data_IF_429913440196
#
_entry.id   IF_429913440196
#
_cell.length_a   1.000
_cell.length_b   1.000
_cell.length_c   1.000
_cell.angle_alpha   90.00
_cell.angle_beta   90.00
_cell.angle_gamma   90.00
#
_symmetry.space_group_name_H-M   'P 1'
#
loop_
_entity.id
_entity.type
_entity.pdbx_description
1 polymer ?
#
# COMPACT_ATOMS: atom_id res chain seq x y z
N UNK A 1 -76.14 30.58 30.02
CA UNK A 1 -75.29 31.35 29.05
C UNK A 1 -74.15 30.56 29.15
N UNK A 2 -73.33 30.38 28.44
CA UNK A 2 -72.38 29.19 28.47
C UNK A 2 -71.39 29.60 27.42
N UNK A 3 -69.89 30.07 28.15
CA UNK A 3 -69.06 30.74 27.46
C UNK A 3 -67.86 29.49 27.86
N UNK A 4 -67.73 28.45 26.23
CA UNK A 4 -66.69 27.86 26.16
C UNK A 4 -65.10 28.42 25.74
N UNK A 5 -64.59 28.40 26.74
CA UNK A 5 -63.07 28.63 26.86
C UNK A 5 -62.01 27.86 25.97
N UNK A 6 -61.98 28.44 24.95
CA UNK A 6 -60.93 27.99 23.83
C UNK A 6 -59.81 27.85 24.33
N UNK A 7 -59.25 27.29 24.77
CA UNK A 7 -57.64 27.16 25.63
C UNK A 7 -56.60 25.97 25.24
N UNK A 8 -57.62 24.47 25.15
CA UNK A 8 -56.77 23.49 24.94
C UNK A 8 -55.96 23.03 23.33
N UNK A 9 -56.43 23.90 22.90
CA UNK A 9 -55.59 23.11 21.28
C UNK A 9 -54.56 23.34 21.31
N UNK A 10 -54.27 24.60 22.05
CA UNK A 10 -52.47 25.32 21.86
C UNK A 10 -51.57 24.08 22.25
N UNK A 11 -51.52 23.42 23.58
CA UNK A 11 -50.63 22.23 24.35
C UNK A 11 -50.67 21.71 23.27
N UNK A 12 -51.60 20.55 23.04
CA UNK A 12 -51.70 19.24 22.28
C UNK A 12 -50.66 19.58 20.91
N UNK A 13 -50.86 20.65 20.54
CA UNK A 13 -50.27 20.96 18.99
C UNK A 13 -48.85 20.79 19.38
N UNK A 14 -48.58 21.52 20.24
CA UNK A 14 -46.99 21.74 20.95
C UNK A 14 -46.07 20.33 20.91
N UNK A 15 -46.75 19.44 21.81
CA UNK A 15 -46.59 18.01 22.48
C UNK A 15 -46.61 17.21 20.74
N UNK A 16 -47.09 17.46 19.92
CA UNK A 16 -47.30 16.48 19.16
C UNK A 16 -46.40 16.81 18.00
N UNK A 17 -45.72 17.67 17.69
CA UNK A 17 -44.92 18.76 16.67
C UNK A 17 -43.21 18.31 17.46
N UNK A 18 -43.25 18.03 19.02
CA UNK A 18 -42.10 17.78 19.10
C UNK A 18 -41.73 15.73 19.43
N UNK A 19 -42.74 15.02 18.98
CA UNK A 19 -43.37 14.00 18.99
C UNK A 19 -42.83 13.62 17.43
N UNK A 20 -43.26 14.77 16.63
CA UNK A 20 -43.25 14.44 15.35
C UNK A 20 -41.59 15.12 14.65
N UNK A 21 -40.85 15.09 15.11
CA UNK A 21 -39.69 15.69 14.81
C UNK A 21 -38.49 14.75 15.36
N UNK A 22 -38.71 14.01 16.95
CA UNK A 22 -37.80 13.15 17.40
C UNK A 22 -38.22 11.93 16.19
N UNK A 23 -39.67 11.47 16.03
CA UNK A 23 -40.24 10.58 14.88
C UNK A 23 -39.09 10.71 13.48
N UNK A 24 -39.19 11.80 12.98
CA UNK A 24 -38.69 11.89 11.85
C UNK A 24 -36.58 12.17 11.92
N UNK A 25 -36.35 12.11 13.03
CA UNK A 25 -35.10 12.00 13.75
C UNK A 25 -34.83 10.44 13.60
N UNK A 26 -35.37 9.52 14.37
CA UNK A 26 -35.17 8.23 14.54
C UNK A 26 -35.16 7.73 13.16
N UNK A 27 -36.73 8.26 12.42
CA UNK A 27 -36.60 7.32 10.78
C UNK A 27 -35.64 7.94 9.72
N UNK A 28 -34.63 9.41 9.96
CA UNK A 28 -33.46 9.51 9.36
C UNK A 28 -32.45 8.87 9.49
N UNK A 29 -32.15 8.12 10.78
CA UNK A 29 -31.25 7.71 11.15
C UNK A 29 -30.97 5.88 11.58
N UNK A 30 -32.03 5.43 10.99
CA UNK A 30 -32.33 3.95 10.40
C UNK A 30 -31.27 3.75 9.46
N UNK A 31 -30.59 3.94 9.51
CA UNK A 31 -29.33 3.18 7.91
C UNK A 31 -30.23 2.00 7.99
N UNK A 32 -30.44 1.55 6.88
CA UNK A 32 -30.80 0.31 6.32
C UNK A 32 -29.41 -0.57 6.53
N UNK A 33 -29.50 -1.75 6.73
CA UNK A 33 -28.38 -2.28 7.10
C UNK A 33 -27.66 -2.84 5.63
N UNK A 34 -26.64 -2.30 5.50
CA UNK A 34 -26.29 -2.62 3.68
C UNK A 34 -26.10 -3.89 3.62
N UNK A 35 -26.97 -5.16 2.75
CA UNK A 35 -27.22 -6.22 2.74
C UNK A 35 -25.50 -6.90 2.47
N UNK A 36 -25.04 -7.26 3.48
CA UNK A 36 -23.87 -8.26 3.58
C UNK A 36 -23.87 -8.78 2.52
N UNK A 37 -22.88 -8.36 1.59
CA UNK A 37 -22.64 -9.67 0.33
C UNK A 37 -22.00 -11.39 0.81
N UNK A 38 -22.92 -11.96 0.98
CA UNK A 38 -22.62 -13.40 1.67
C UNK A 38 -21.40 -14.39 0.64
N UNK A 39 -21.19 -13.88 -0.15
CA UNK A 39 -20.91 -14.54 -1.53
C UNK A 39 -19.53 -13.81 -1.54
N UNK A 40 -18.35 -14.02 -1.74
CA UNK A 40 -17.09 -13.48 -1.63
C UNK A 40 -17.02 -12.71 -3.63
N UNK A 41 -17.30 -13.26 -4.64
CA UNK A 41 -16.86 -12.61 -5.90
C UNK A 41 -17.75 -11.25 -5.78
N UNK A 42 -19.00 -11.47 -4.38
CA UNK A 42 -20.01 -10.06 -4.72
C UNK A 42 -19.27 -9.24 -3.99
N UNK A 43 -18.34 -9.34 -3.18
CA UNK A 43 -17.81 -8.56 -2.05
C UNK A 43 -16.10 -8.04 -3.16
N UNK A 44 -15.58 -9.07 -3.70
CA UNK A 44 -14.89 -8.72 -4.55
C UNK A 44 -15.04 -7.13 -5.33
N UNK A 45 -16.35 -7.92 -6.29
CA UNK A 45 -17.03 -6.89 -6.87
C UNK A 45 -17.38 -4.99 -6.66
N UNK A 46 -17.59 -5.53 -5.14
CA UNK A 46 -18.26 -4.18 -4.88
C UNK A 46 -17.37 -3.33 -4.25
N UNK A 47 -16.10 -4.12 -3.95
CA UNK A 47 -14.86 -3.19 -3.70
C UNK A 47 -14.28 -2.28 -5.16
N UNK A 48 -13.41 -1.17 -4.12
CA UNK A 48 -12.95 -0.19 -5.25
C UNK A 48 -11.69 -0.82 -5.56
N UNK A 49 -11.65 -0.61 -7.01
CA UNK A 49 -10.47 -1.14 -7.85
C UNK A 49 -8.79 -0.95 -6.97
N UNK A 50 -8.67 0.16 -6.52
CA UNK A 50 -7.53 0.80 -5.37
C UNK A 50 -7.37 0.06 -4.87
N UNK A 51 -8.56 -0.34 -3.67
CA UNK A 51 -8.12 -0.98 -2.49
C UNK A 51 -7.37 -2.68 -3.44
N UNK A 52 -7.76 -2.77 -3.98
CA UNK A 52 -6.73 -4.52 -4.80
C UNK A 52 -5.81 -4.36 -5.00
N UNK A 53 -5.43 -2.69 -5.91
CA UNK A 53 -4.15 -2.41 -5.85
C UNK A 53 -3.30 -2.30 -4.90
N UNK A 54 -4.12 -1.52 -4.03
CA UNK A 54 -2.76 -1.29 -2.46
C UNK A 54 -2.84 -2.60 -1.74
N UNK A 55 -3.40 -3.62 -1.42
CA UNK A 55 -3.58 -5.04 -1.08
C UNK A 55 -2.49 -6.31 -1.64
N UNK A 56 -2.34 -6.04 -3.10
CA UNK A 56 -1.83 -6.80 -4.21
C UNK A 56 -0.05 -5.88 -3.91
N UNK A 57 -0.06 -4.45 -3.85
CA UNK A 57 1.14 -3.61 -3.70
C UNK A 57 1.70 -4.17 -2.48
N UNK A 58 0.90 -4.02 -1.25
CA UNK A 58 1.27 -4.57 0.47
C UNK A 58 2.41 -6.79 0.09
N UNK A 59 1.15 -6.69 -0.43
CA UNK A 59 1.57 -8.39 -0.85
C UNK A 59 2.68 -8.38 -1.61
N UNK A 60 2.94 -8.16 -2.43
CA UNK A 60 4.16 -7.51 -3.37
C UNK A 60 5.33 -7.26 -2.73
N UNK A 61 5.07 -6.61 -1.95
CA UNK A 61 6.15 -5.80 -1.33
C UNK A 61 7.02 -7.46 0.25
N UNK A 62 5.40 -7.77 0.87
CA UNK A 62 6.19 -8.78 1.93
C UNK A 62 6.74 -9.92 1.09
N UNK A 63 6.52 -10.45 -0.08
CA UNK A 63 6.74 -11.73 -0.49
C UNK A 63 8.08 -11.14 -1.50
N UNK A 64 8.44 -10.11 -2.01
CA UNK A 64 9.69 -9.65 -2.41
C UNK A 64 11.01 -9.67 -0.83
N UNK A 65 10.18 -8.97 0.00
CA UNK A 65 10.87 -8.86 1.29
C UNK A 65 11.10 -10.42 2.06
N UNK A 66 10.39 -11.02 2.12
CA UNK A 66 10.89 -12.30 2.81
C UNK A 66 11.36 -13.24 1.72
N UNK A 67 10.84 -13.23 0.39
CA UNK A 67 11.75 -13.65 -0.65
C UNK A 67 13.37 -13.20 -1.10
N UNK A 68 13.40 -12.08 -0.77
CA UNK A 68 15.10 -11.73 -1.01
C UNK A 68 15.92 -12.03 -0.07
N UNK A 69 15.45 -11.95 1.38
CA UNK A 69 16.06 -12.34 3.03
C UNK A 69 16.66 -13.74 2.65
N UNK A 70 15.45 -14.83 1.97
CA UNK A 70 15.37 -16.30 2.07
C UNK A 70 16.73 -16.69 1.06
N UNK A 71 16.64 -15.74 -0.64
CA UNK A 71 17.27 -16.77 -1.73
C UNK A 71 18.91 -15.87 -0.88
N UNK A 72 19.39 -14.77 -0.62
CA UNK A 72 20.13 -14.64 -0.17
C UNK A 72 21.04 -15.21 0.82
N UNK A 73 20.47 -15.75 1.78
CA UNK A 73 20.71 -16.69 2.97
C UNK A 73 21.11 -17.94 2.68
N UNK A 74 20.33 -18.36 1.45
CA UNK A 74 20.19 -19.51 0.77
C UNK A 74 22.03 -19.81 0.09
N UNK A 75 22.19 -18.35 -0.95
CA UNK A 75 23.19 -18.41 -1.36
C UNK A 75 24.47 -18.34 -0.98
N UNK A 76 25.13 -17.54 0.28
CA UNK A 76 25.72 -17.38 1.20
C UNK A 76 26.20 -18.96 1.58
N UNK A 77 24.78 -19.74 2.07
CA UNK A 77 24.88 -20.94 2.56
C UNK A 77 25.03 -22.20 1.63
N UNK A 78 24.84 -22.09 0.65
CA UNK A 78 25.33 -23.00 -1.05
C UNK A 78 25.96 -22.95 -1.71
N UNK A 79 26.11 -21.60 -2.16
CA UNK A 79 27.36 -21.72 -3.31
C UNK A 79 28.67 -20.96 -2.39
N UNK A 80 28.48 -20.05 -1.71
CA UNK A 80 29.59 -19.77 -0.94
C UNK A 80 30.12 -20.62 0.47
N UNK A 81 29.66 -21.34 0.89
CA UNK A 81 29.79 -22.32 1.52
C UNK A 81 30.40 -21.86 3.32
N UNK A 82 29.45 -20.48 3.21
CA UNK A 82 29.88 -19.92 4.66
C UNK A 82 28.78 -20.78 5.74
N UNK A 83 29.75 -20.82 6.94
CA UNK A 83 28.96 -21.07 8.17
C UNK A 83 27.54 -20.10 8.68
N UNK A 84 26.25 -20.76 9.19
CA UNK A 84 25.42 -19.93 8.93
C UNK A 84 25.49 -19.23 10.16
N UNK A 85 26.40 -18.94 10.99
CA UNK A 85 26.40 -17.33 12.40
C UNK A 85 26.87 -16.53 10.59
N UNK A 86 28.04 -17.19 10.28
CA UNK A 86 28.79 -16.01 9.22
C UNK A 86 27.23 -15.33 7.87
N UNK A 87 26.80 -16.29 7.45
CA UNK A 87 25.60 -16.01 6.45
C UNK A 87 24.07 -15.06 6.99
N UNK A 88 23.93 -15.54 8.02
CA UNK A 88 22.89 -14.93 8.85
C UNK A 88 23.41 -13.42 9.48
N UNK A 89 24.52 -13.40 9.90
CA UNK A 89 24.77 -11.86 9.79
C UNK A 89 25.10 -11.07 8.77
N UNK A 90 25.94 -11.94 7.42
CA UNK A 90 26.19 -10.84 5.91
C UNK A 90 24.19 -10.98 5.87
N UNK A 91 23.23 -11.77 5.58
CA UNK A 91 22.10 -11.45 5.32
C UNK A 91 21.43 -10.20 6.02
N UNK A 92 21.56 -10.32 7.17
CA UNK A 92 21.48 -8.95 8.34
C UNK A 92 21.81 -7.60 7.70
N UNK A 93 23.14 -7.38 7.44
CA UNK A 93 24.06 -6.94 7.41
C UNK A 93 23.36 -5.99 5.96
N UNK A 94 23.03 -7.13 4.66
CA UNK A 94 22.83 -6.30 3.66
C UNK A 94 21.17 -5.77 4.15
N UNK A 95 20.40 -6.38 4.73
CA UNK A 95 18.99 -5.59 5.55
C UNK A 95 19.10 -4.18 5.72
N UNK A 96 20.06 -4.10 6.43
CA UNK A 96 20.48 -2.68 6.96
C UNK A 96 21.05 -1.74 6.24
N UNK A 97 22.08 -2.04 5.19
CA UNK A 97 22.64 -1.04 3.94
C UNK A 97 21.30 -0.50 2.93
N UNK A 98 20.08 -1.93 2.80
CA UNK A 98 18.94 -1.76 1.89
C UNK A 98 18.58 -0.58 2.62
N UNK A 99 17.81 -0.34 4.10
CA UNK A 99 17.20 0.54 4.79
C UNK A 99 18.01 1.54 4.64
N UNK A 100 19.58 1.63 5.05
CA UNK A 100 20.21 2.72 4.98
C UNK A 100 20.47 3.30 3.73
N UNK A 101 20.20 2.96 2.39
CA UNK A 101 20.71 3.39 1.40
C UNK A 101 19.53 4.61 1.08
N UNK A 102 18.38 4.24 1.01
CA UNK A 102 17.44 5.33 1.16
C UNK A 102 17.49 6.43 2.02
N UNK A 103 17.45 6.16 3.33
CA UNK A 103 18.25 6.89 4.39
C UNK A 103 19.18 8.44 4.27
N UNK A 104 20.09 7.64 3.65
CA UNK A 104 21.37 8.10 3.18
C UNK A 104 20.80 9.18 1.85
N UNK A 105 20.49 8.97 0.84
CA UNK A 105 19.90 9.31 0.23
C UNK A 105 18.97 10.60 -0.08
N UNK A 106 17.89 10.29 0.93
CA UNK A 106 16.94 11.45 1.20
C UNK A 106 17.84 12.41 2.29
N UNK A 107 18.94 12.48 2.90
CA UNK A 107 19.39 13.58 3.37
C UNK A 107 20.47 14.44 3.05
N UNK A 108 21.22 13.45 1.54
CA UNK A 108 21.65 14.01 0.96
C UNK A 108 20.89 14.76 -0.28
N UNK A 109 19.57 14.61 -0.52
CA UNK A 109 19.01 15.41 -1.28
C UNK A 109 18.04 16.55 -0.56
N UNK A 110 17.73 16.68 0.33
CA UNK A 110 17.61 17.38 1.52
C UNK A 110 18.50 18.84 1.61
N UNK A 111 19.92 17.99 1.89
CA UNK A 111 20.67 19.27 2.20
C UNK A 111 21.41 19.94 1.28
N UNK A 112 22.05 19.47 -0.44
CA UNK A 112 22.41 20.26 -1.18
C UNK A 112 21.92 20.45 -2.67
N UNK A 113 21.33 18.94 -3.06
CA UNK A 113 20.99 19.20 -4.44
C UNK A 113 19.77 19.62 -4.79
N UNK A 114 18.57 19.32 -3.97
CA UNK A 114 16.95 19.95 -4.25
C UNK A 114 16.67 18.85 -4.79
N UNK A 115 15.07 18.18 -4.74
CA UNK A 115 14.51 17.20 -5.10
C UNK A 115 14.54 17.01 -6.14
N UNK A 116 14.36 17.98 -7.15
CA UNK A 116 14.37 17.63 -9.02
C UNK A 116 15.77 16.70 -8.93
N UNK A 117 17.41 17.21 -8.56
CA UNK A 117 18.02 16.65 -8.92
C UNK A 117 18.30 15.12 -8.40
N UNK A 118 18.02 15.17 -7.55
CA UNK A 118 18.25 13.76 -6.77
C UNK A 118 17.42 12.79 -7.36
N UNK A 119 16.45 13.18 -8.13
CA UNK A 119 15.43 12.21 -8.98
C UNK A 119 15.77 11.73 -10.26
N UNK A 120 16.64 13.05 -10.57
CA UNK A 120 17.25 13.13 -12.27
C UNK A 120 18.41 11.56 -12.20
N UNK A 121 19.30 12.22 -10.72
CA UNK A 121 20.54 11.63 -10.75
C UNK A 121 20.23 10.04 -10.91
N UNK A 122 19.29 9.51 -9.43
CA UNK A 122 18.78 8.48 -9.34
C UNK A 122 18.54 8.03 -10.78
N UNK A 123 17.52 8.77 -11.37
CA UNK A 123 17.47 8.10 -13.31
C UNK A 123 18.21 7.89 -13.94
N UNK A 124 19.39 8.59 -13.81
CA UNK A 124 20.61 8.53 -14.67
C UNK A 124 21.23 6.79 -14.41
N UNK A 125 21.39 6.81 -13.16
CA UNK A 125 22.31 5.77 -12.78
C UNK A 125 21.29 4.36 -13.01
N UNK A 126 20.03 4.23 -12.95
CA UNK A 126 18.96 3.47 -13.19
C UNK A 126 19.03 2.92 -14.90
N UNK A 127 19.25 4.16 -15.43
CA UNK A 127 19.41 4.05 -17.22
C UNK A 127 20.63 3.57 -17.22
N UNK A 128 21.54 3.97 -16.97
CA UNK A 128 23.08 3.16 -17.32
C UNK A 128 23.26 2.01 -16.49
N UNK A 129 22.46 1.29 -15.84
CA UNK A 129 22.46 0.03 -14.95
C UNK A 129 21.80 -0.50 -16.61
N UNK A 130 20.51 -0.46 -16.57
CA UNK A 130 19.64 -1.03 -17.98
C UNK A 130 20.42 -0.86 -19.22
N UNK A 131 21.19 0.51 -19.67
CA UNK A 131 22.00 0.05 -20.61
C UNK A 131 23.41 -0.38 -20.61
N UNK A 132 24.12 -0.78 -19.77
CA UNK A 132 25.18 -1.99 -19.27
C UNK A 132 24.59 -3.54 -19.42
N UNK A 133 23.41 -3.74 -19.32
CA UNK A 133 22.82 -4.86 -19.22
C UNK A 133 22.60 -4.80 -20.41
N UNK A 134 21.86 -4.05 -21.43
CA UNK A 134 21.97 -4.12 -22.75
C UNK A 134 22.58 -4.72 -23.67
N UNK A 135 24.01 -3.28 -23.11
CA UNK A 135 25.24 -3.69 -23.96
C UNK A 135 25.68 -5.27 -23.65
N UNK A 136 25.86 -5.44 -22.46
CA UNK A 136 27.05 -7.04 -22.30
C UNK A 136 25.63 -7.99 -22.64
N UNK A 137 23.94 -7.60 -23.35
CA UNK A 137 23.80 -8.73 -23.69
C UNK A 137 23.90 -8.64 -25.03
N UNK A 138 23.79 -7.77 -26.04
CA UNK A 138 23.55 -7.62 -27.39
C UNK A 138 25.80 -7.76 -27.65
N UNK A 139 26.68 -7.49 -26.88
CA UNK A 139 28.20 -7.85 -26.98
C UNK A 139 28.00 -9.66 -26.79
N UNK A 140 27.12 -9.90 -25.91
CA UNK A 140 27.37 -11.60 -26.14
C UNK A 140 26.38 -11.89 -27.38
N UNK A 141 25.83 -11.87 -27.81
CA UNK A 141 25.48 -11.97 -29.15
C UNK A 141 26.25 -11.65 -30.43
N UNK A 142 27.07 -11.15 -30.11
CA UNK A 142 28.25 -10.73 -31.39
C UNK A 142 29.69 -12.20 -31.69
N UNK A 143 29.74 -12.85 -30.55
CA UNK A 143 30.14 -14.00 -30.30
C UNK A 143 30.17 -14.71 -31.13
N UNK A 144 30.11 -15.23 -32.37
CA UNK A 144 29.75 -16.22 -33.50
C UNK A 144 29.90 -17.72 -32.68
N UNK A 145 29.14 -18.39 -32.20
CA UNK A 145 29.24 -19.99 -32.70
C UNK A 145 30.50 -20.50 -31.80
N UNK A 146 30.17 -21.02 -30.60
CA UNK A 146 30.38 -22.41 -29.77
C UNK A 146 29.65 -23.75 -30.38
N UNK A 147 29.94 -24.56 -31.39
CA UNK A 147 28.60 -25.93 -31.36
C UNK A 147 29.92 -26.98 -30.51
N UNK A 148 28.62 -27.54 -29.97
CA UNK A 148 29.15 -28.68 -29.25
C UNK A 148 29.74 -28.98 -28.34
#
# INVERSE_FOLDING_TARGET
>A
MGLKSNGDHHAENGANMENIDLSRSVVVHRKEKPKMAETWPEMLKAWPKTTLCIVSNEFCERFSYYGMRTILLLYFLNVLKFDYSIATVGTNGFTVLCYLTPLFGSIIADGYVGKFKTIFVLSIVYALGQLGLAAASTLSSSSPCIPM
#
